data_IF_097646777375
#
_entry.id   IF_097646777375
#
_cell.length_a   1.000
_cell.length_b   1.000
_cell.length_c   1.000
_cell.angle_alpha   90.00
_cell.angle_beta   90.00
_cell.angle_gamma   90.00
#
_symmetry.space_group_name_H-M   'P 1'
#
loop_
_entity.id
_entity.type
_entity.pdbx_description
1 polymer ?
#
# COMPACT_ATOMS: atom_id res chain seq x y z
N UNK A 1 -3.91 36.91 18.46
CA UNK A 1 -4.19 35.20 19.11
C UNK A 1 -5.06 35.84 20.50
N UNK A 2 -5.11 36.08 21.17
CA UNK A 2 -6.43 36.49 22.45
C UNK A 2 -7.40 36.21 22.30
N UNK A 3 -7.81 36.07 21.10
CA UNK A 3 -9.50 35.76 20.71
C UNK A 3 -9.83 34.74 20.50
N UNK A 4 -9.03 33.91 20.65
CA UNK A 4 -9.35 32.48 19.98
C UNK A 4 -9.62 31.94 21.67
N UNK A 5 -11.22 31.01 21.58
CA UNK A 5 -11.13 30.40 22.36
C UNK A 5 -11.39 28.76 22.67
N UNK A 6 -10.96 28.09 23.85
CA UNK A 6 -10.98 26.43 23.52
C UNK A 6 -12.22 25.82 22.88
N UNK A 7 -13.19 26.38 22.82
CA UNK A 7 -14.73 25.64 22.85
C UNK A 7 -14.98 26.52 21.30
N UNK A 8 -14.12 27.19 20.74
CA UNK A 8 -14.28 27.71 19.25
C UNK A 8 -14.33 26.99 18.44
N UNK A 9 -14.79 26.81 17.32
CA UNK A 9 -14.66 26.20 15.79
C UNK A 9 -13.40 26.48 14.71
N UNK A 10 -13.84 26.75 13.52
CA UNK A 10 -12.91 27.02 12.76
C UNK A 10 -12.56 28.11 12.45
N UNK A 11 -11.15 28.22 12.77
CA UNK A 11 -10.74 29.69 12.69
C UNK A 11 -10.74 29.70 11.07
N UNK A 12 -11.36 31.37 10.95
CA UNK A 12 -11.44 31.21 9.44
C UNK A 12 -10.08 32.36 8.75
N UNK A 13 -9.62 32.81 9.06
CA UNK A 13 -8.18 33.29 8.94
C UNK A 13 -7.50 34.37 10.06
N UNK A 14 -6.11 33.63 9.64
CA UNK A 14 -5.11 34.14 10.66
C UNK A 14 -4.06 34.83 9.77
N UNK A 15 -3.36 35.95 10.29
CA UNK A 15 -2.08 36.89 9.59
C UNK A 15 -0.73 36.17 10.88
N UNK A 16 0.20 35.46 10.30
CA UNK A 16 0.75 34.66 10.92
C UNK A 16 2.43 35.39 10.37
N UNK A 17 3.29 34.74 11.46
CA UNK A 17 4.62 34.87 11.29
C UNK A 17 5.28 33.37 11.60
N UNK A 18 5.94 32.94 10.75
CA UNK A 18 6.70 31.77 10.87
C UNK A 18 7.77 31.81 11.62
N UNK A 19 8.31 31.48 12.84
CA UNK A 19 8.83 31.44 13.90
C UNK A 19 10.02 30.08 13.53
N UNK A 20 9.46 28.93 13.35
CA UNK A 20 10.21 27.99 13.74
C UNK A 20 9.52 27.11 12.17
N UNK A 21 10.34 26.30 11.65
CA UNK A 21 9.88 25.27 10.84
C UNK A 21 10.53 24.11 11.18
N UNK A 22 9.88 22.25 11.50
CA UNK A 22 10.60 21.55 11.96
C UNK A 22 10.59 20.44 10.68
N UNK A 23 11.67 19.70 10.42
CA UNK A 23 11.62 18.93 9.31
C UNK A 23 10.09 17.82 9.17
N UNK A 24 10.22 16.95 8.40
CA UNK A 24 9.11 16.41 7.75
C UNK A 24 8.94 15.36 9.04
N UNK A 25 8.47 14.83 9.43
CA UNK A 25 8.31 13.52 10.52
C UNK A 25 6.79 12.77 9.73
N UNK A 26 6.73 11.46 10.07
CA UNK A 26 6.00 10.30 9.63
C UNK A 26 5.15 9.45 10.49
N UNK A 27 4.26 8.98 10.51
CA UNK A 27 3.82 8.12 11.59
C UNK A 27 2.69 7.16 10.55
N UNK A 28 3.01 6.05 11.05
CA UNK A 28 1.85 5.14 10.13
C UNK A 28 0.64 4.48 11.20
N UNK A 29 -0.18 4.60 10.66
CA UNK A 29 -1.23 3.88 11.00
C UNK A 29 -1.79 2.07 10.95
N UNK A 30 -1.53 1.37 12.13
CA UNK A 30 -1.45 0.00 12.18
C UNK A 30 -3.11 -0.17 12.72
N UNK A 31 -3.94 -0.97 12.07
CA UNK A 31 -5.01 -1.48 12.53
C UNK A 31 -5.16 -2.90 12.81
N UNK A 32 -5.18 -3.07 14.06
CA UNK A 32 -5.58 -3.93 15.16
C UNK A 32 -7.07 -4.43 15.56
N UNK A 33 -7.20 -5.60 15.90
CA UNK A 33 -8.79 -5.61 16.24
C UNK A 33 -8.85 -5.12 17.47
N UNK A 34 -8.18 -4.53 18.29
CA UNK A 34 -8.53 -2.90 19.57
C UNK A 34 -8.88 -2.12 18.76
N UNK A 35 -8.42 -1.52 17.16
CA UNK A 35 -8.84 -0.49 16.83
C UNK A 35 -7.16 0.03 16.36
N UNK A 36 -7.21 1.12 15.99
CA UNK A 36 -6.39 2.07 15.16
C UNK A 36 -5.28 2.29 15.92
N UNK A 37 -3.64 1.93 16.36
CA UNK A 37 -2.58 2.21 16.58
C UNK A 37 -2.00 3.38 15.80
N UNK A 38 -1.44 4.52 16.43
CA UNK A 38 0.01 4.79 15.49
C UNK A 38 1.59 4.84 16.08
N UNK A 39 2.00 4.44 15.00
CA UNK A 39 3.26 4.26 15.44
C UNK A 39 4.16 5.57 14.64
N UNK A 40 5.14 5.77 15.53
CA UNK A 40 5.76 7.52 15.41
C UNK A 40 5.69 8.03 16.38
N UNK A 41 6.31 9.46 16.38
CA UNK A 41 6.66 10.27 14.90
C UNK A 41 7.94 9.50 14.28
N UNK A 42 8.18 9.36 13.21
CA UNK A 42 9.35 9.01 12.84
C UNK A 42 10.16 9.99 11.83
N UNK A 43 11.53 10.31 11.76
CA UNK A 43 12.06 11.30 11.24
C UNK A 43 12.42 10.51 9.48
N UNK A 44 12.64 11.17 8.61
CA UNK A 44 12.96 10.49 6.94
C UNK A 44 13.62 9.63 7.16
N UNK A 45 14.85 9.39 7.75
CA UNK A 45 15.56 8.00 7.87
C UNK A 45 15.39 6.84 8.32
N UNK A 46 14.50 6.50 9.30
CA UNK A 46 13.93 6.24 10.05
C UNK A 46 12.77 5.49 9.34
N UNK A 47 11.83 6.09 8.77
CA UNK A 47 11.04 5.85 7.41
C UNK A 47 11.46 5.21 6.41
N UNK A 48 12.48 5.85 5.82
CA UNK A 48 13.20 5.31 4.37
C UNK A 48 13.73 3.88 5.13
N UNK A 49 14.13 3.62 6.25
CA UNK A 49 14.77 2.43 6.97
C UNK A 49 13.17 1.11 6.48
N UNK A 50 12.32 1.94 7.42
CA UNK A 50 11.33 0.85 7.29
C UNK A 50 10.32 0.74 5.96
N UNK A 51 10.49 1.62 5.07
CA UNK A 51 10.61 1.33 3.82
C UNK A 51 11.18 0.25 2.90
N UNK A 52 12.00 0.57 2.93
CA UNK A 52 13.15 -0.36 2.65
C UNK A 52 13.34 -1.30 2.54
N UNK A 53 12.81 -1.92 4.06
CA UNK A 53 13.06 -3.41 5.38
C UNK A 53 11.31 -4.14 4.48
N UNK A 54 10.51 -2.69 4.37
CA UNK A 54 9.04 -3.59 3.98
C UNK A 54 8.97 -3.92 2.17
N UNK A 55 9.96 -2.97 1.53
CA UNK A 55 10.19 -3.22 0.08
C UNK A 55 10.96 -4.84 -0.04
N UNK A 56 11.78 -4.65 0.65
CA UNK A 56 12.84 -5.76 0.49
C UNK A 56 11.98 -7.15 0.81
N UNK A 57 11.16 -7.66 1.92
CA UNK A 57 10.22 -8.28 2.37
C UNK A 57 9.20 -8.42 1.11
N UNK A 58 8.87 -8.23 0.62
CA UNK A 58 7.62 -7.71 -0.49
C UNK A 58 8.65 -8.61 -1.81
N UNK A 59 9.30 -7.85 -1.97
CA UNK A 59 10.01 -8.77 -2.98
C UNK A 59 10.63 -9.60 -3.19
N UNK A 60 11.12 -9.88 -1.53
CA UNK A 60 11.42 -11.54 -1.65
C UNK A 60 10.34 -12.58 -1.51
N UNK A 61 8.53 -11.95 -1.13
CA UNK A 61 8.09 -13.18 -1.22
C UNK A 61 7.51 -12.70 -2.24
N UNK A 62 7.34 -12.32 -3.30
CA UNK A 62 6.96 -12.04 -4.74
C UNK A 62 8.06 -12.95 -5.40
N UNK A 63 9.42 -13.04 -5.45
CA UNK A 63 9.89 -14.26 -5.67
C UNK A 63 9.38 -15.22 -5.77
N UNK A 64 9.57 -15.34 -4.39
CA UNK A 64 9.01 -16.55 -3.95
C UNK A 64 7.45 -17.37 -4.23
N UNK A 65 6.79 -16.81 -4.50
CA UNK A 65 5.65 -17.18 -5.17
C UNK A 65 5.81 -17.15 -6.61
N UNK A 66 6.71 -16.42 -7.49
CA UNK A 66 6.73 -16.74 -8.40
C UNK A 66 7.64 -17.87 -8.88
N UNK A 67 8.54 -18.42 -8.56
CA UNK A 67 9.08 -19.57 -7.92
C UNK A 67 8.41 -20.65 -8.07
N UNK A 68 7.21 -20.86 -7.15
CA UNK A 68 6.63 -21.71 -6.79
C UNK A 68 5.52 -21.81 -7.86
N UNK A 69 5.40 -21.25 -8.44
CA UNK A 69 4.25 -21.04 -9.09
C UNK A 69 5.04 -21.39 -10.62
N UNK A 70 6.22 -21.57 -10.83
CA UNK A 70 7.25 -21.80 -12.25
C UNK A 70 7.55 -23.47 -11.87
N UNK A 71 7.43 -23.77 -10.51
CA UNK A 71 7.90 -25.48 -10.17
C UNK A 71 6.66 -25.80 -10.31
N UNK A 72 5.68 -25.55 -9.97
CA UNK A 72 3.96 -26.28 -10.54
C UNK A 72 3.55 -25.84 -12.10
N UNK A 73 4.19 -25.10 -12.61
CA UNK A 73 4.18 -25.18 -14.07
C UNK A 73 5.02 -26.27 -15.05
N UNK A 74 5.92 -25.75 -14.65
CA UNK A 74 7.02 -27.05 -14.98
C UNK A 74 6.95 -28.65 -14.78
N UNK A 75 6.33 -28.75 -13.54
CA UNK A 75 5.37 -30.36 -12.83
C UNK A 75 4.39 -30.48 -13.80
N UNK A 76 3.25 -29.61 -14.24
CA UNK A 76 1.96 -29.99 -15.03
C UNK A 76 2.29 -29.80 -16.71
N UNK A 77 3.80 -29.34 -17.23
CA UNK A 77 4.53 -29.49 -18.38
C UNK A 77 4.96 -30.76 -18.35
N UNK A 78 4.90 -31.90 -17.44
CA UNK A 78 6.23 -33.03 -17.55
C UNK A 78 4.65 -33.61 -17.39
N UNK A 79 3.61 -33.64 -16.60
CA UNK A 79 2.31 -34.55 -16.73
C UNK A 79 1.59 -34.24 -17.98
N UNK A 80 1.65 -33.32 -18.95
CA UNK A 80 0.99 -33.52 -20.05
C UNK A 80 1.90 -34.27 -20.93
N UNK A 81 3.50 -33.93 -21.11
CA UNK A 81 4.37 -34.58 -22.23
C UNK A 81 4.18 -36.03 -21.81
N UNK A 82 3.60 -36.54 -20.82
CA UNK A 82 3.54 -37.56 -20.31
C UNK A 82 2.57 -38.44 -21.04
N UNK A 83 1.39 -37.38 -20.65
CA UNK A 83 0.29 -37.70 -21.02
C UNK A 83 0.02 -37.74 -23.20
N UNK A 84 0.25 -37.20 -23.55
CA UNK A 84 0.35 -36.85 -24.59
C UNK A 84 0.99 -38.15 -25.28
N UNK A 85 2.71 -38.06 -25.19
CA UNK A 85 3.27 -39.65 -25.51
C UNK A 85 2.49 -41.19 -24.84
N UNK A 86 1.36 -41.12 -24.25
CA UNK A 86 0.70 -42.30 -23.68
C UNK A 86 -0.35 -42.10 -25.08
N UNK A 87 -0.62 -41.00 -25.28
CA UNK A 87 -2.05 -40.69 -25.98
C UNK A 87 -2.36 -41.34 -27.92
N UNK A 88 -0.54 -40.87 -28.12
CA UNK A 88 -0.17 -41.13 -29.08
C UNK A 88 -0.79 -40.45 -30.43
N UNK A 89 -0.55 -40.53 -31.38
CA UNK A 89 -1.19 -40.05 -32.84
C UNK A 89 -2.26 -40.40 -33.23
N UNK A 90 -2.67 -41.73 -32.73
CA UNK A 90 -4.51 -41.80 -32.78
C UNK A 90 -5.31 -40.70 -32.14
N UNK A 91 -4.98 -40.12 -30.91
CA UNK A 91 -5.79 -39.25 -30.16
C UNK A 91 -6.23 -38.35 -31.26
N UNK A 92 -7.42 -38.30 -31.75
CA UNK A 92 -8.10 -37.10 -32.71
C UNK A 92 -9.24 -37.14 -31.70
N UNK A 93 -9.47 -35.69 -31.20
CA UNK A 93 -10.27 -35.11 -30.47
C UNK A 93 -11.67 -34.55 -31.15
N UNK A 94 -12.90 -35.26 -30.82
CA UNK A 94 -13.83 -35.21 -31.75
C UNK A 94 -14.81 -33.61 -31.23
N UNK A 95 -15.45 -33.58 -31.92
CA UNK A 95 -16.64 -32.62 -31.66
C UNK A 95 -17.51 -32.72 -30.01
N UNK A 96 -17.63 -34.29 -29.75
CA UNK A 96 -18.61 -34.23 -28.62
C UNK A 96 -17.88 -33.79 -27.35
N UNK A 97 -16.49 -33.27 -27.43
CA UNK A 97 -15.93 -32.79 -25.65
C UNK A 97 -15.22 -34.06 -25.01
N UNK A 98 -14.48 -33.53 -24.43
CA UNK A 98 -13.92 -34.24 -23.21
C UNK A 98 -15.09 -34.86 -22.42
N UNK A 99 -14.95 -36.36 -21.49
CA UNK A 99 -15.63 -37.35 -21.16
C UNK A 99 -15.47 -36.10 -19.71
N UNK A 100 -16.61 -36.85 -19.04
CA UNK A 100 -16.73 -35.86 -17.31
C UNK A 100 -16.22 -35.54 -16.45
N UNK A 101 -15.68 -37.61 -16.47
CA UNK A 101 -14.52 -38.05 -15.46
C UNK A 101 -13.18 -37.02 -15.27
N UNK A 102 -12.66 -36.60 -16.55
CA UNK A 102 -11.33 -35.72 -16.77
C UNK A 102 -11.15 -34.81 -15.67
N UNK A 103 -12.09 -34.18 -15.34
CA UNK A 103 -12.03 -33.25 -14.19
C UNK A 103 -11.48 -33.95 -12.76
N UNK A 104 -12.14 -34.82 -12.64
CA UNK A 104 -12.05 -35.55 -11.29
C UNK A 104 -10.51 -36.45 -11.22
N UNK A 105 -9.82 -36.45 -12.75
CA UNK A 105 -8.71 -37.03 -12.92
C UNK A 105 -7.64 -35.91 -12.79
N UNK A 106 -8.13 -34.46 -13.46
CA UNK A 106 -7.20 -33.24 -13.22
C UNK A 106 -6.89 -33.25 -11.68
N UNK A 107 -7.99 -32.98 -10.92
CA UNK A 107 -7.96 -32.93 -9.58
C UNK A 107 -6.62 -33.91 -8.90
N UNK A 108 -7.04 -34.77 -8.92
CA UNK A 108 -5.92 -35.83 -8.51
C UNK A 108 -4.62 -35.70 -9.01
N UNK A 109 -4.32 -35.10 -10.07
CA UNK A 109 -2.42 -34.41 -10.32
C UNK A 109 -2.25 -33.64 -9.66
N UNK A 110 -2.95 -33.18 -8.61
CA UNK A 110 -2.29 -32.27 -7.41
C UNK A 110 -1.12 -32.26 -6.53
N UNK A 111 -1.74 -33.96 -5.84
CA UNK A 111 -0.95 -34.64 -5.46
C UNK A 111 0.01 -35.75 -6.27
N UNK A 112 1.56 -35.80 -6.12
CA UNK A 112 2.72 -36.37 -7.32
C UNK A 112 2.22 -37.47 -6.76
N UNK A 113 2.39 -38.16 -5.81
CA UNK A 113 2.00 -39.62 -5.91
C UNK A 113 1.46 -40.78 -6.25
N UNK A 114 -0.49 -39.75 -6.32
CA UNK A 114 -1.31 -39.79 -7.17
C UNK A 114 -1.12 -39.89 -8.57
N UNK A 115 -0.62 -38.65 -8.80
CA UNK A 115 -0.38 -37.57 -10.28
C UNK A 115 0.25 -39.06 -11.18
N UNK A 116 1.33 -39.98 -10.34
CA UNK A 116 2.21 -41.08 -10.91
C UNK A 116 1.45 -42.01 -11.43
N UNK A 117 0.31 -42.51 -10.66
CA UNK A 117 -0.61 -43.58 -10.55
C UNK A 117 -1.69 -43.48 -11.78
N UNK A 118 -2.28 -42.17 -11.82
CA UNK A 118 -3.38 -41.88 -12.56
C UNK A 118 -2.56 -42.00 -14.26
N UNK A 119 -1.55 -40.94 -14.30
CA UNK A 119 -1.03 -41.02 -15.64
C UNK A 119 -0.17 -42.80 -16.19
N UNK A 120 -0.03 -43.41 -15.03
CA UNK A 120 -0.07 -44.95 -15.40
C UNK A 120 -0.71 -45.58 -16.03
N UNK A 121 -2.16 -45.53 -15.35
CA UNK A 121 -3.46 -46.24 -15.04
C UNK A 121 -4.14 -45.49 -16.53
N UNK A 122 -4.38 -44.40 -16.99
CA UNK A 122 -5.52 -43.94 -17.46
C UNK A 122 -5.23 -44.53 -18.66
N UNK A 123 -6.67 -44.39 -19.33
CA UNK A 123 -6.43 -44.85 -20.88
C UNK A 123 -6.05 -43.82 -22.07
N UNK A 124 -5.59 -44.44 -23.04
CA UNK A 124 -5.00 -43.33 -24.29
C UNK A 124 -5.80 -42.17 -24.75
N UNK A 125 -7.38 -42.88 -24.50
CA UNK A 125 -8.15 -41.50 -24.99
C UNK A 125 -8.24 -40.64 -24.25
N UNK A 126 -8.25 -41.07 -22.60
CA UNK A 126 -8.80 -40.47 -21.18
C UNK A 126 -6.95 -38.92 -21.40
N UNK A 127 -5.74 -40.20 -21.49
CA UNK A 127 -5.01 -39.27 -21.49
C UNK A 127 -4.34 -38.04 -22.85
N UNK A 128 -5.25 -38.40 -23.51
CA UNK A 128 -5.39 -37.16 -25.19
C UNK A 128 -6.24 -35.92 -24.27
N UNK A 129 -7.68 -36.34 -23.13
CA UNK A 129 -8.26 -35.29 -23.31
C UNK A 129 -7.74 -34.46 -21.63
N UNK A 130 -6.98 -35.47 -20.57
CA UNK A 130 -6.61 -34.68 -19.62
C UNK A 130 -5.10 -33.68 -19.97
N UNK A 131 -4.34 -34.44 -21.13
CA UNK A 131 -3.23 -34.05 -21.55
C UNK A 131 -3.75 -31.96 -21.81
N UNK A 132 -4.71 -32.32 -22.92
CA UNK A 132 -5.39 -31.13 -23.65
C UNK A 132 -6.29 -29.98 -22.14
N UNK A 133 -6.73 -30.52 -21.62
CA UNK A 133 -7.35 -29.92 -20.02
C UNK A 133 -5.90 -29.13 -19.62
N UNK A 134 -5.35 -29.17 -19.18
CA UNK A 134 -3.87 -29.50 -18.25
C UNK A 134 -3.16 -28.05 -19.22
N UNK A 135 -2.89 -28.31 -20.52
CA UNK A 135 -2.24 -27.62 -21.32
C UNK A 135 -3.41 -25.88 -21.41
N UNK A 136 -4.92 -26.08 -21.47
CA UNK A 136 -5.17 -24.36 -20.95
C UNK A 136 -5.83 -24.59 -20.03
N UNK A 137 -5.66 -25.25 -19.10
CA UNK A 137 -5.65 -24.74 -17.68
C UNK A 137 -4.37 -24.03 -16.81
N UNK A 138 -2.95 -24.41 -17.72
CA UNK A 138 -1.57 -23.74 -17.94
C UNK A 138 -2.05 -22.33 -18.48
N UNK A 139 -2.62 -22.12 -19.94
CA UNK A 139 -2.67 -21.02 -20.56
C UNK A 139 -3.37 -20.10 -19.55
N UNK A 140 -4.37 -20.38 -18.74
CA UNK A 140 -5.24 -19.41 -18.32
C UNK A 140 -4.48 -19.07 -16.54
N UNK A 141 -3.87 -20.32 -16.38
CA UNK A 141 -2.84 -19.57 -15.05
C UNK A 141 -1.75 -18.64 -15.32
N UNK A 142 -1.35 -18.98 -16.17
CA UNK A 142 -0.39 -18.11 -17.15
C UNK A 142 -0.91 -16.47 -17.37
N UNK A 143 -2.34 -16.23 -18.02
CA UNK A 143 -3.00 -15.04 -18.04
C UNK A 143 -2.94 -14.18 -16.38
N UNK A 144 -3.65 -15.44 -15.58
CA UNK A 144 -3.94 -15.03 -14.38
C UNK A 144 -3.35 -14.65 -13.00
N UNK A 145 -1.87 -15.28 -13.50
CA UNK A 145 -0.61 -14.77 -13.08
C UNK A 145 -0.13 -13.52 -11.48
N UNK A 146 -0.12 -12.71 -12.61
CA UNK A 146 0.08 -11.52 -12.09
C UNK A 146 -1.29 -11.45 -11.00
N UNK A 147 -2.34 -11.39 -10.97
CA UNK A 147 -3.65 -10.86 -10.34
C UNK A 147 -3.72 -11.93 -9.22
N UNK A 148 -2.80 -12.69 -9.24
CA UNK A 148 -2.58 -13.97 -8.22
C UNK A 148 -2.01 -13.73 -6.93
N UNK A 149 -0.48 -13.38 -7.98
CA UNK A 149 0.61 -13.05 -7.15
C UNK A 149 0.11 -11.65 -6.16
N UNK A 150 -0.30 -10.77 -7.09
CA UNK A 150 -0.86 -9.60 -6.46
C UNK A 150 -2.08 -9.55 -5.72
N UNK A 151 -2.60 -10.57 -5.27
CA UNK A 151 -3.56 -10.64 -4.56
C UNK A 151 -2.97 -11.65 -2.85
N UNK A 152 -2.26 -12.54 -3.48
CA UNK A 152 -1.31 -13.47 -2.24
C UNK A 152 -0.37 -12.25 -1.24
N UNK A 153 0.28 -11.35 -2.36
CA UNK A 153 1.05 -10.12 -1.57
C UNK A 153 0.57 -9.36 -0.92
N UNK A 154 -0.97 -9.18 -1.33
CA UNK A 154 -1.36 -8.00 -0.51
C UNK A 154 -2.00 -8.49 0.50
N UNK A 155 -2.33 -9.91 0.80
CA UNK A 155 -2.09 -10.48 1.97
C UNK A 155 -1.00 -10.73 3.01
N UNK A 156 -0.25 -11.29 2.17
CA UNK A 156 1.54 -11.48 2.83
C UNK A 156 1.98 -9.91 3.48
N UNK A 157 2.27 -8.90 2.21
CA UNK A 157 3.13 -7.67 2.66
C UNK A 157 1.59 -6.43 2.49
N UNK A 158 0.52 -6.34 3.28
CA UNK A 158 0.04 -5.42 3.05
C UNK A 158 0.42 -3.91 2.60
N UNK A 159 -0.01 -3.01 2.17
CA UNK A 159 0.55 -1.49 2.07
C UNK A 159 0.12 -0.93 2.97
N UNK A 160 1.42 -0.28 3.57
CA UNK A 160 1.50 0.61 4.98
C UNK A 160 0.29 2.06 4.73
N UNK A 161 0.04 2.06 5.75
CA UNK A 161 -1.25 3.70 6.03
C UNK A 161 -0.23 4.33 6.51
N UNK A 162 0.95 4.97 5.82
CA UNK A 162 1.82 6.06 6.22
C UNK A 162 1.11 7.43 6.07
N UNK A 163 1.55 8.42 6.58
CA UNK A 163 1.38 9.88 6.55
C UNK A 163 2.47 10.69 6.89
N UNK A 164 3.04 11.48 5.84
CA UNK A 164 3.94 12.75 6.71
C UNK A 164 3.06 14.28 7.15
N UNK A 165 3.71 14.39 7.97
CA UNK A 165 2.95 16.28 8.71
C UNK A 165 4.43 16.80 9.28
N UNK A 166 4.44 18.02 8.96
CA UNK A 166 5.38 19.12 9.32
C UNK A 166 4.88 20.13 10.34
N UNK A 167 5.57 20.37 11.45
CA UNK A 167 5.05 21.48 12.44
C UNK A 167 5.55 22.54 12.15
N UNK A 168 4.90 23.76 12.12
CA UNK A 168 5.29 24.86 11.93
C UNK A 168 5.37 26.25 13.44
N UNK A 169 5.79 26.62 13.83
CA UNK A 169 5.75 27.32 15.00
C UNK A 169 5.51 28.78 14.13
N UNK A 170 4.30 29.45 14.61
CA UNK A 170 3.66 30.44 13.95
C UNK A 170 3.80 31.54 15.34
N UNK A 171 3.30 33.19 14.96
CA UNK A 171 3.22 33.72 15.92
C UNK A 171 2.10 34.85 15.36
N UNK A 172 1.21 35.17 16.16
CA UNK A 172 0.32 36.79 15.57
C UNK A 172 1.39 37.13 14.85
N UNK A 173 1.16 38.26 13.85
CA UNK A 173 1.37 38.62 12.65
C UNK A 173 1.43 40.36 13.52
N UNK A 174 -0.10 40.88 13.95
CA UNK A 174 -0.79 41.94 14.36
C UNK A 174 0.22 42.38 15.50
N UNK A 175 0.46 41.43 16.10
CA UNK A 175 1.06 41.84 18.16
C UNK A 175 2.55 42.07 17.49
N UNK A 176 3.36 42.27 16.43
CA UNK A 176 4.36 42.47 16.31
C UNK A 176 4.47 44.03 15.08
N UNK A 177 4.50 45.06 15.88
CA UNK A 177 5.18 45.99 14.96
C UNK A 177 6.63 46.09 14.46
N UNK A 178 6.85 45.26 13.04
CA UNK A 178 7.66 45.36 12.63
C UNK A 178 8.72 44.39 13.09
N UNK A 179 9.06 43.33 12.08
CA UNK A 179 10.67 43.02 11.62
C UNK A 179 11.38 43.30 10.07
N UNK A 180 11.49 43.94 9.85
CA UNK A 180 12.56 43.94 9.32
C UNK A 180 13.37 43.32 8.17
N UNK A 181 13.19 42.65 7.39
CA UNK A 181 13.97 41.74 6.41
C UNK A 181 13.48 40.85 5.22
N UNK A 182 13.32 40.71 4.52
CA UNK A 182 12.83 39.89 3.19
C UNK A 182 13.56 39.04 2.10
N UNK A 183 13.41 37.47 2.08
CA UNK A 183 14.12 36.74 1.23
C UNK A 183 13.11 35.99 0.32
N UNK A 184 13.04 34.84 -0.51
CA UNK A 184 12.58 34.65 -1.90
C UNK A 184 11.89 33.60 -1.92
N UNK A 185 10.62 33.35 -2.45
CA UNK A 185 9.95 31.97 -2.15
C UNK A 185 9.82 30.51 -2.51
N UNK A 186 9.47 29.60 -1.90
CA UNK A 186 9.38 28.24 -2.61
C UNK A 186 9.16 27.41 -1.26
N UNK A 187 9.26 27.58 -0.18
CA UNK A 187 8.81 26.65 1.00
C UNK A 187 8.56 27.79 2.10
N UNK A 188 8.20 27.08 3.48
CA UNK A 188 8.18 27.59 4.34
C UNK A 188 9.03 28.18 5.04
N UNK A 189 9.37 29.19 5.04
CA UNK A 189 10.76 30.05 5.95
C UNK A 189 10.65 30.56 6.73
N UNK A 190 11.37 30.73 7.63
CA UNK A 190 11.52 31.24 8.64
C UNK A 190 11.82 33.01 8.48
N UNK A 191 10.58 33.91 9.48
CA UNK A 191 10.16 35.03 9.24
C UNK A 191 9.11 35.58 7.88
N UNK A 192 8.70 34.34 6.94
CA UNK A 192 7.60 34.74 6.14
C UNK A 192 6.53 35.43 6.73
N UNK A 193 5.57 35.87 6.78
CA UNK A 193 4.52 36.14 6.70
C UNK A 193 3.48 35.37 5.66
N UNK A 194 2.48 34.74 6.98
CA UNK A 194 1.57 34.05 5.80
C UNK A 194 -0.12 34.67 6.32
N UNK A 195 -1.04 34.95 5.72
CA UNK A 195 -2.32 34.75 5.78
C UNK A 195 -2.71 33.10 5.40
N UNK A 196 -2.75 32.62 6.69
CA UNK A 196 -3.75 30.93 6.55
C UNK A 196 -5.29 31.30 6.87
N UNK A 197 -6.22 30.48 6.25
CA UNK A 197 -7.16 30.39 6.68
C UNK A 197 -8.02 29.12 7.14
N UNK A 198 -9.29 28.77 7.15
CA UNK A 198 -9.34 27.13 7.75
C UNK A 198 -8.72 26.64 8.62
N UNK A 199 -7.95 27.07 9.46
CA UNK A 199 -7.32 26.42 10.63
C UNK A 199 -8.40 25.70 11.63
N UNK A 200 -8.11 24.44 12.10
CA UNK A 200 -8.99 23.71 13.06
C UNK A 200 -7.91 23.67 14.12
N UNK A 201 -8.68 24.18 15.38
CA UNK A 201 -7.76 23.91 16.77
C UNK A 201 -7.53 22.43 16.98
N UNK A 202 -6.36 22.05 17.50
CA UNK A 202 -6.38 20.37 17.88
C UNK A 202 -6.16 20.53 19.52
N UNK A 203 -5.57 19.54 20.28
CA UNK A 203 -5.95 19.43 21.57
C UNK A 203 -6.25 19.97 22.26
N UNK A 204 -7.42 20.36 21.81
CA UNK A 204 -8.40 20.66 23.05
C UNK A 204 -7.94 20.71 24.33
N UNK A 205 -7.42 19.45 25.04
CA UNK A 205 -7.27 19.33 26.55
C UNK A 205 -5.63 20.13 26.76
N UNK A 206 -4.70 20.40 25.70
CA UNK A 206 -3.41 20.83 26.06
C UNK A 206 -3.51 22.20 25.64
N UNK A 207 -4.88 23.20 25.76
CA UNK A 207 -4.90 24.75 25.65
C UNK A 207 -4.54 25.21 26.93
N UNK A 208 -3.48 26.33 26.43
CA UNK A 208 -2.89 27.02 27.46
C UNK A 208 -3.95 28.38 27.99
N UNK A 209 -4.33 29.03 28.72
CA UNK A 209 -4.51 30.22 29.16
C UNK A 209 -3.79 31.43 28.63
N UNK A 210 -4.66 32.04 28.13
CA UNK A 210 -3.37 33.67 27.48
C UNK A 210 -2.33 34.20 28.41
N UNK A 211 -1.39 33.43 28.91
CA UNK A 211 -0.29 34.02 29.45
C UNK A 211 0.95 34.19 28.39
N UNK A 212 2.44 34.86 29.13
CA UNK A 212 3.39 35.02 27.85
C UNK A 212 3.86 33.34 27.94
N UNK A 213 3.96 32.93 26.64
CA UNK A 213 4.71 31.46 26.44
C UNK A 213 3.31 30.41 25.91
N UNK A 214 2.15 31.36 26.33
CA UNK A 214 0.87 29.85 25.94
C UNK A 214 1.14 29.70 24.43
N UNK A 215 0.95 28.12 24.04
CA UNK A 215 0.86 28.05 22.70
C UNK A 215 -0.30 27.21 22.97
N UNK A 216 -0.77 27.37 20.92
CA UNK A 216 -2.36 26.43 21.09
C UNK A 216 -1.85 25.75 19.59
N UNK A 217 -2.26 24.15 20.01
CA UNK A 217 -2.01 23.44 19.01
C UNK A 217 -3.56 23.30 17.52
N UNK A 218 -3.11 23.41 16.10
CA UNK A 218 -3.88 23.88 15.27
C UNK A 218 -2.85 22.58 14.12
N UNK A 219 -4.48 22.31 13.62
CA UNK A 219 -4.22 21.19 12.54
C UNK A 219 -4.61 21.85 10.88
N UNK A 220 -4.41 21.79 9.56
CA UNK A 220 -4.53 21.94 8.32
C UNK A 220 -5.53 21.33 8.18
N UNK A 221 -6.31 21.78 7.43
CA UNK A 221 -8.09 20.90 6.85
C UNK A 221 -7.71 20.58 5.12
N UNK A 222 -8.45 20.08 4.71
CA UNK A 222 -8.76 20.57 3.04
C UNK A 222 -8.70 20.92 2.86
N UNK A 223 -9.11 22.18 3.40
CA UNK A 223 -10.00 23.52 3.25
C UNK A 223 -9.25 24.97 3.43
N UNK A 224 -7.77 24.03 4.12
CA UNK A 224 -7.11 25.01 4.44
C UNK A 224 -6.34 25.61 3.43
N UNK A 225 -6.33 27.46 3.16
CA UNK A 225 -5.11 27.80 2.13
C UNK A 225 -4.46 29.13 2.68
N UNK A 226 -3.04 28.79 2.36
CA UNK A 226 -1.70 29.59 2.63
C UNK A 226 -1.54 30.24 1.75
N UNK A 227 -1.17 31.76 1.65
CA UNK A 227 -1.63 32.90 0.71
C UNK A 227 -0.18 33.68 1.69
N UNK A 228 0.95 33.35 1.27
CA UNK A 228 2.15 34.43 1.44
C UNK A 228 1.55 35.68 1.31
N UNK A 229 1.82 36.43 2.58
CA UNK A 229 1.80 38.98 2.15
C UNK A 229 3.23 39.11 1.70
N UNK A 230 3.14 39.81 0.71
CA UNK A 230 4.49 40.28 0.13
C UNK A 230 4.39 41.18 1.65
N UNK A 231 5.06 41.30 2.55
CA UNK A 231 5.55 42.26 3.02
C UNK A 231 6.17 43.91 2.15
#
# INVERSE_FOLDING_TARGET
>A
MHSLTRDGGIVAAMDLLVVKVYPIAYFEFIHTDKGRINNGPLNEKEEMTLRDEWQRRREFEESKLRQDFDKNTRRYHGYADRLERKAGSHFRPGEDGPPDHIDDLYDKLEEPEEAGKVISAISPADAGWLARRIRQQLEKNQENLMDEIGKELADICPTRDVRSFRVIVVKDARTQRRPGNRRPAGSFELGERCLVTHLQPTQVSAWMDCAPGAEIYMCTTRNTRWRKLRS
#
